data_IF_949488990177
#
_entry.id   IF_949488990177
#
_cell.length_a   1.000
_cell.length_b   1.000
_cell.length_c   1.000
_cell.angle_alpha   90.00
_cell.angle_beta   90.00
_cell.angle_gamma   90.00
#
_symmetry.space_group_name_H-M   'P 1'
#
loop_
_entity.id
_entity.type
_entity.pdbx_description
1 polymer ?
#
# COMPACT_ATOMS: atom_id res chain seq x y z
N UNK A 1 21.25 10.58 -26.67
CA UNK A 1 21.10 11.50 -25.49
C UNK A 1 19.40 11.50 -25.61
N UNK A 2 19.06 10.80 -24.13
CA UNK A 2 17.63 10.29 -24.09
C UNK A 2 17.37 11.33 -22.70
N UNK A 3 16.86 12.33 -23.57
CA UNK A 3 16.04 13.73 -22.68
C UNK A 3 14.60 12.64 -21.65
N UNK A 4 15.37 12.97 -20.52
CA UNK A 4 14.09 13.37 -19.23
C UNK A 4 12.62 12.97 -19.61
N UNK A 5 12.54 11.50 -19.92
CA UNK A 5 10.68 11.10 -19.61
C UNK A 5 10.31 11.07 -18.28
N UNK A 6 10.69 11.53 -17.09
CA UNK A 6 10.66 11.32 -15.56
C UNK A 6 9.64 12.95 -14.99
N UNK A 7 9.13 13.42 -15.82
CA UNK A 7 8.41 15.19 -15.43
C UNK A 7 7.18 15.25 -15.79
N UNK A 8 6.50 14.56 -15.97
CA UNK A 8 5.50 14.63 -16.63
C UNK A 8 4.45 13.91 -16.46
N UNK A 9 4.36 12.81 -15.76
CA UNK A 9 2.97 12.47 -15.22
C UNK A 9 2.58 12.67 -13.71
N UNK A 10 2.74 14.29 -13.24
CA UNK A 10 1.90 14.63 -12.39
C UNK A 10 1.23 16.18 -12.87
N UNK A 11 -0.13 15.90 -13.34
CA UNK A 11 -1.06 16.93 -13.50
C UNK A 11 -2.34 16.68 -14.27
N UNK A 12 -3.18 16.88 -13.74
CA UNK A 12 -4.47 17.24 -14.10
C UNK A 12 -5.56 16.16 -13.68
N UNK A 13 -5.94 16.10 -12.93
CA UNK A 13 -7.93 15.45 -12.11
C UNK A 13 -7.53 15.88 -10.62
N UNK A 14 -7.50 16.99 -9.84
CA UNK A 14 -8.22 17.29 -8.46
C UNK A 14 -9.16 17.03 -8.59
N UNK A 15 -10.05 16.45 -7.93
CA UNK A 15 -11.40 16.54 -7.07
C UNK A 15 -11.91 15.22 -6.33
N UNK A 16 -11.10 15.76 -4.95
CA UNK A 16 -11.65 15.22 -3.77
C UNK A 16 -10.97 13.96 -3.20
N UNK A 17 -9.60 13.33 -3.46
CA UNK A 17 -9.35 12.43 -2.38
C UNK A 17 -9.21 13.34 -1.61
N UNK A 18 -10.17 12.86 0.04
CA UNK A 18 -9.89 13.52 1.22
C UNK A 18 -8.05 13.19 1.21
N UNK A 19 -7.67 14.24 2.27
CA UNK A 19 -6.21 14.37 2.80
C UNK A 19 -5.54 13.34 3.42
N UNK A 20 -6.37 12.44 3.60
CA UNK A 20 -6.13 10.75 4.28
C UNK A 20 -6.30 9.89 3.51
N UNK A 21 -5.56 9.74 2.47
CA UNK A 21 -4.93 8.76 1.38
C UNK A 21 -4.43 9.25 0.63
N UNK A 22 -3.04 8.60 1.38
CA UNK A 22 -1.71 8.46 0.13
C UNK A 22 -1.49 7.69 -0.61
N UNK A 23 -1.16 8.16 -1.74
CA UNK A 23 -1.03 7.22 -2.82
C UNK A 23 0.69 6.90 -2.71
N UNK A 24 0.51 6.02 -2.63
CA UNK A 24 2.31 4.99 -2.14
C UNK A 24 2.47 4.14 -3.45
N UNK A 25 3.88 3.99 -4.08
CA UNK A 25 4.81 3.35 -4.94
C UNK A 25 3.88 1.70 -4.95
N UNK A 26 3.77 1.35 -6.21
CA UNK A 26 2.89 0.17 -6.19
C UNK A 26 1.45 0.38 -6.66
N UNK A 27 1.36 1.85 -7.09
CA UNK A 27 -0.42 2.45 -7.22
C UNK A 27 -1.32 2.13 -5.60
N UNK A 28 -0.84 1.81 -4.27
CA UNK A 28 -1.26 1.67 -3.45
C UNK A 28 -2.00 3.04 -2.99
N UNK A 29 -3.53 2.81 -2.67
CA UNK A 29 -3.70 3.91 -1.81
C UNK A 29 -3.96 3.78 -0.81
N UNK A 30 -3.67 4.50 0.61
CA UNK A 30 -3.06 3.66 2.32
C UNK A 30 -3.98 4.85 2.93
N UNK A 31 -4.24 3.88 4.50
CA UNK A 31 -4.85 5.25 5.29
C UNK A 31 -4.89 3.88 6.86
N UNK A 32 -4.24 5.17 7.34
CA UNK A 32 -4.14 4.52 9.09
C UNK A 32 -5.43 3.64 9.18
N UNK A 33 -5.70 2.59 10.21
CA UNK A 33 -6.82 1.78 10.42
C UNK A 33 -7.49 2.82 11.56
N UNK A 34 -8.70 3.39 11.28
CA UNK A 34 -9.29 4.17 12.05
C UNK A 34 -10.47 3.44 12.59
N UNK A 35 -11.52 3.91 13.34
CA UNK A 35 -12.76 2.95 14.18
C UNK A 35 -13.75 3.13 13.01
N UNK A 36 -13.66 3.90 11.94
CA UNK A 36 -15.13 3.91 10.92
C UNK A 36 -14.66 3.17 10.24
N UNK A 37 -13.32 2.43 9.51
CA UNK A 37 -13.10 1.68 8.73
C UNK A 37 -13.12 0.16 9.73
N UNK A 38 -12.40 -0.03 11.06
CA UNK A 38 -13.08 -1.06 11.92
C UNK A 38 -13.75 -1.30 11.49
N UNK A 39 -15.42 -0.94 11.68
CA UNK A 39 -16.85 -0.52 11.86
C UNK A 39 -17.07 -1.49 10.69
N UNK A 40 -17.00 -0.84 9.26
CA UNK A 40 -17.24 -1.09 7.88
C UNK A 40 -16.89 -2.52 7.76
N UNK A 41 -15.48 -2.57 7.87
CA UNK A 41 -14.61 -3.79 7.36
C UNK A 41 -14.85 -4.99 9.21
N UNK A 42 -15.24 -4.87 9.45
CA UNK A 42 -15.79 -5.63 11.00
C UNK A 42 -14.26 -6.16 11.19
N UNK A 43 -13.19 -5.27 11.64
CA UNK A 43 -12.07 -5.59 11.91
C UNK A 43 -11.94 -5.21 13.34
N UNK A 44 -11.25 -6.51 14.07
CA UNK A 44 -11.30 -6.36 15.50
C UNK A 44 -10.47 -5.39 16.08
N UNK A 45 -10.31 -5.09 17.08
CA UNK A 45 -9.35 -3.72 17.63
C UNK A 45 -8.32 -4.21 17.90
N UNK A 46 -7.75 -5.29 18.35
CA UNK A 46 -6.38 -5.95 18.68
C UNK A 46 -5.51 -5.97 17.17
N UNK A 47 -6.68 -5.98 16.01
CA UNK A 47 -5.97 -6.38 14.78
C UNK A 47 -5.20 -4.68 14.30
N UNK A 48 -3.72 -4.55 14.25
CA UNK A 48 -2.79 -3.50 13.64
C UNK A 48 -2.49 -3.51 12.37
N UNK A 49 -2.17 -2.89 11.23
CA UNK A 49 -2.08 -2.63 9.92
C UNK A 49 -2.35 -1.55 9.36
N UNK A 50 -1.98 -1.44 7.77
CA UNK A 50 -2.31 -0.58 6.84
C UNK A 50 -3.38 -0.85 6.18
N UNK A 51 -4.42 0.14 6.25
CA UNK A 51 -5.62 -0.24 5.23
C UNK A 51 -5.62 0.39 3.84
N UNK A 52 -6.15 -0.53 2.76
CA UNK A 52 -5.62 -0.50 1.53
C UNK A 52 -7.62 0.45 1.06
N UNK A 53 -7.13 1.33 1.09
CA UNK A 53 -8.41 2.33 0.59
C UNK A 53 -8.85 1.91 -1.02
N UNK A 54 -7.87 2.38 -1.61
CA UNK A 54 -7.40 1.94 -3.45
C UNK A 54 -6.48 1.44 -3.58
N UNK A 55 -6.85 0.86 -5.21
CA UNK A 55 -5.56 0.06 -6.14
C UNK A 55 -5.74 0.75 -7.43
N UNK A 56 -4.61 1.46 -8.36
CA UNK A 56 -4.75 1.63 -9.20
C UNK A 56 -4.97 0.55 -10.49
N UNK A 57 -5.95 0.58 -11.50
CA UNK A 57 -5.89 -0.25 -12.47
C UNK A 57 -4.69 -1.10 -13.32
N UNK A 58 -4.02 -0.18 -12.87
CA UNK A 58 -2.30 -0.14 -14.02
C UNK A 58 -1.43 -0.50 -13.06
N UNK A 59 -1.58 -0.71 -12.06
CA UNK A 59 -0.09 -1.02 -11.00
C UNK A 59 0.13 -2.61 -10.76
N UNK A 60 1.43 -2.56 -10.46
CA UNK A 60 1.84 -3.98 -9.74
C UNK A 60 1.12 -4.43 -8.85
N UNK A 61 0.04 -3.58 -7.90
CA UNK A 61 -0.50 -4.19 -6.96
C UNK A 61 -2.20 -4.88 -7.21
N UNK A 62 -2.65 -4.15 -8.26
CA UNK A 62 -3.96 -4.64 -8.86
C UNK A 62 -3.69 -6.08 -9.88
N UNK A 63 -2.52 -6.35 -9.92
CA UNK A 63 -1.74 -7.58 -11.53
C UNK A 63 -2.16 -8.19 -10.20
N UNK A 64 -1.29 -7.96 -8.99
CA UNK A 64 -0.99 -8.93 -7.94
C UNK A 64 -2.37 -9.53 -7.33
N UNK A 65 -3.56 -8.73 -7.24
CA UNK A 65 -4.55 -8.68 -6.93
C UNK A 65 -4.85 -8.65 -5.44
N UNK A 66 -4.02 -7.45 -5.24
CA UNK A 66 -4.61 -6.30 -3.96
C UNK A 66 -5.59 -5.63 -4.38
N UNK A 67 -6.49 -5.42 -3.29
CA UNK A 67 -8.09 -4.80 -3.48
C UNK A 67 -7.81 -3.66 -2.30
N UNK A 68 -8.71 -2.34 -2.84
CA UNK A 68 -9.99 -2.02 -1.54
C UNK A 68 -9.96 -2.98 -0.85
N UNK A 69 -9.76 -2.79 1.02
CA UNK A 69 -10.30 -3.77 1.98
C UNK A 69 -8.80 -4.28 2.58
N UNK A 70 -8.10 -5.18 1.61
CA UNK A 70 -6.95 -5.90 2.48
C UNK A 70 -6.50 -4.79 3.67
N UNK A 71 -6.15 -5.32 4.52
CA UNK A 71 -5.35 -5.11 5.32
C UNK A 71 -3.83 -5.21 5.59
N UNK A 72 -2.86 -4.65 5.32
CA UNK A 72 -1.58 -4.80 5.45
C UNK A 72 -1.09 -5.11 6.81
N UNK A 73 -0.53 -6.15 6.94
CA UNK A 73 -0.15 -6.69 8.30
C UNK A 73 1.50 -6.31 8.52
N UNK A 74 2.30 -6.85 6.99
CA UNK A 74 3.61 -6.27 7.34
C UNK A 74 4.16 -6.01 6.41
N UNK A 75 5.65 -5.58 6.19
CA UNK A 75 6.51 -5.11 4.60
C UNK A 75 7.77 -5.84 4.66
N UNK A 76 8.20 -6.44 3.99
CA UNK A 76 9.50 -7.47 4.22
C UNK A 76 9.87 -8.26 5.49
N UNK A 77 8.86 -8.60 5.91
CA UNK A 77 9.00 -9.38 7.38
C UNK A 77 9.15 -8.76 8.87
N UNK A 78 8.74 -7.18 8.43
CA UNK A 78 8.32 -5.94 9.60
C UNK A 78 6.92 -6.14 9.89
N UNK A 79 6.10 -5.66 10.90
CA UNK A 79 5.39 -5.47 10.77
C UNK A 79 4.95 -3.77 10.62
N UNK A 80 3.70 -3.59 10.02
CA UNK A 80 3.36 -2.55 9.95
C UNK A 80 2.17 -1.91 10.19
N UNK A 81 1.95 -0.90 10.92
CA UNK A 81 1.08 -0.37 12.29
C UNK A 81 0.08 0.76 11.85
N UNK A 82 0.83 1.71 10.93
CA UNK A 82 0.39 3.48 10.25
C UNK A 82 1.19 3.05 8.91
N UNK A 83 0.51 4.39 8.08
CA UNK A 83 0.94 4.48 6.69
C UNK A 83 2.79 5.23 6.86
N UNK A 84 2.84 5.71 7.92
CA UNK A 84 4.40 6.29 8.33
C UNK A 84 5.56 4.78 8.56
N UNK A 85 5.15 4.07 8.90
CA UNK A 85 6.03 3.15 9.31
C UNK A 85 5.98 2.10 8.11
N UNK A 86 4.63 1.48 7.36
CA UNK A 86 5.02 1.71 6.03
C UNK A 86 5.98 2.42 4.72
N UNK A 87 5.96 3.62 5.08
CA UNK A 87 6.45 4.04 3.80
C UNK A 87 8.26 3.95 4.60
N UNK A 88 8.61 4.07 5.97
CA UNK A 88 9.77 4.19 6.35
C UNK A 88 10.56 2.87 5.67
N UNK A 89 9.48 1.39 6.42
CA UNK A 89 10.10 0.10 6.03
C UNK A 89 10.19 0.55 4.64
N UNK A 90 9.51 0.55 3.65
CA UNK A 90 9.37 0.83 2.58
C UNK A 90 10.91 1.41 1.52
N UNK A 91 11.10 2.34 2.30
CA UNK A 91 12.41 3.29 1.97
C UNK A 91 13.65 2.48 2.54
N UNK A 92 13.93 2.11 3.37
CA UNK A 92 14.45 1.00 4.08
C UNK A 92 15.28 -0.10 2.95
N UNK A 93 14.09 -0.67 2.87
CA UNK A 93 14.17 -2.09 1.68
C UNK A 93 14.42 -1.30 0.69
N UNK A 94 14.26 -0.41 -0.24
CA UNK A 94 14.73 0.13 -1.42
C UNK A 94 16.14 0.61 -1.16
N UNK A 95 17.16 0.72 -0.30
CA UNK A 95 18.21 1.24 0.07
C UNK A 95 18.82 -0.56 0.06
N UNK A 96 18.36 -1.39 0.06
CA UNK A 96 18.97 -2.65 -0.09
C UNK A 96 18.79 -3.48 -1.48
N UNK A 97 19.84 -4.68 -1.61
CA UNK A 97 20.24 -4.85 -2.60
C UNK A 97 18.82 -5.54 -2.95
N UNK A 98 17.47 -5.54 -2.15
CA UNK A 98 16.44 -6.40 -2.69
C UNK A 98 15.70 -6.01 -4.01
N UNK A 99 15.61 -6.92 -5.23
CA UNK A 99 14.71 -6.99 -6.20
C UNK A 99 13.13 -7.29 -5.76
N UNK A 100 12.50 -7.48 -4.57
CA UNK A 100 11.33 -7.61 -4.43
C UNK A 100 10.80 -7.44 -2.75
N UNK A 101 9.89 -6.74 -2.77
CA UNK A 101 9.14 -6.94 -1.26
C UNK A 101 7.88 -7.49 -0.85
N UNK A 102 7.99 -8.10 -0.22
CA UNK A 102 6.99 -9.40 0.46
C UNK A 102 5.60 -8.15 1.29
N UNK A 103 4.60 -8.14 0.94
CA UNK A 103 3.16 -7.57 1.79
C UNK A 103 2.88 -8.90 2.51
N UNK A 104 2.47 -9.02 4.03
CA UNK A 104 1.90 -10.11 4.49
C UNK A 104 0.68 -9.36 4.58
N UNK A 105 -0.38 -9.79 3.98
CA UNK A 105 -2.22 -8.92 4.02
C UNK A 105 -3.32 -9.90 4.51
N UNK A 106 -3.91 -9.51 4.83
CA UNK A 106 -5.49 -9.83 5.46
C UNK A 106 -6.62 -9.85 4.76
N UNK A 107 -7.28 -10.69 4.22
CA UNK A 107 -8.90 -10.07 3.41
C UNK A 107 -9.44 -11.22 3.66
N UNK A 108 -10.83 -10.83 2.86
CA UNK A 108 -11.85 -11.91 3.45
C UNK A 108 -11.84 -13.05 3.23
N UNK A 109 -10.47 -13.36 2.34
CA UNK A 109 -10.57 -14.87 2.20
C UNK A 109 -8.77 -15.27 2.76
N UNK A 110 -8.47 -14.78 3.98
CA UNK A 110 -7.80 -15.04 4.98
C UNK A 110 -6.26 -14.01 5.18
N UNK A 111 -5.56 -14.72 5.61
CA UNK A 111 -3.91 -14.16 5.98
C UNK A 111 -3.34 -14.62 4.43
N UNK A 112 -2.58 -13.89 4.11
CA UNK A 112 -1.61 -14.41 2.63
C UNK A 112 -0.49 -13.21 2.62
N UNK A 113 0.63 -13.94 1.15
CA UNK A 113 1.67 -13.50 0.98
C UNK A 113 1.58 -12.64 -0.13
N UNK A 114 1.82 -11.41 -0.69
CA UNK A 114 2.03 -10.81 -2.00
C UNK A 114 3.38 -10.48 -2.22
N UNK A 115 3.77 -10.72 -3.22
CA UNK A 115 5.59 -10.43 -3.42
C UNK A 115 5.19 -9.13 -4.16
N UNK A 116 6.02 -8.43 -4.55
CA UNK A 116 5.91 -7.30 -5.73
C UNK A 116 7.24 -6.49 -5.80
N UNK A 117 7.33 -6.40 -7.09
CA UNK A 117 8.85 -6.06 -8.04
C UNK A 117 8.99 -4.68 -7.39
N UNK A 118 10.25 -4.37 -6.73
CA UNK A 118 11.28 -3.31 -7.35
C UNK A 118 11.76 -3.13 -8.23
N UNK A 119 11.21 -1.75 -8.89
CA UNK A 119 11.48 -0.99 -10.21
C UNK A 119 12.63 0.01 -9.78
#
# INVERSE_FOLDING_TARGET
>A
MEENFFENAFNDNEKTISRSDEIIEFGLHLKDLDKDLRQKYSIKEDKKGVFVTDVDKDSLSYEKGIKSGDLILELGQKKVSSVKSFIKQLQEIKKSDKQSVLLLIENENGTGFIALKLN
#
